data_IF_381795371829
#
_entry.id   IF_381795371829
#
_cell.length_a   1.000
_cell.length_b   1.000
_cell.length_c   1.000
_cell.angle_alpha   90.00
_cell.angle_beta   90.00
_cell.angle_gamma   90.00
#
_symmetry.space_group_name_H-M   'P 1'
#
loop_
_entity.id
_entity.type
_entity.pdbx_description
1 polymer ?
#
# COMPACT_ATOMS: atom_id res chain seq x y z
N UNK A 1 -23.62 34.79 17.25
CA UNK A 1 -22.69 34.77 17.50
C UNK A 1 -22.18 33.20 18.01
N UNK A 2 -22.49 32.55 19.60
CA UNK A 2 -22.15 31.89 20.01
C UNK A 2 -22.31 30.57 19.32
N UNK A 3 -23.30 30.66 18.33
CA UNK A 3 -23.48 29.38 17.50
C UNK A 3 -22.50 29.66 16.15
N UNK A 4 -21.90 30.31 15.54
CA UNK A 4 -21.08 30.59 14.55
C UNK A 4 -19.47 30.17 15.79
N UNK A 5 -19.39 30.95 16.22
CA UNK A 5 -18.19 30.32 16.93
C UNK A 5 -17.89 29.05 17.41
N UNK A 6 -18.93 28.20 18.05
CA UNK A 6 -18.65 27.03 18.23
C UNK A 6 -18.65 25.81 16.80
N UNK A 7 -19.06 26.53 15.92
CA UNK A 7 -19.06 26.42 14.66
C UNK A 7 -17.92 26.13 13.91
N UNK A 8 -17.06 27.30 14.20
CA UNK A 8 -15.27 27.35 13.98
C UNK A 8 -14.62 26.25 14.44
N UNK A 9 -14.62 26.99 15.74
CA UNK A 9 -14.10 26.01 16.85
C UNK A 9 -13.94 24.25 16.21
N UNK A 10 -15.25 23.55 15.90
CA UNK A 10 -15.89 22.56 15.16
C UNK A 10 -14.90 21.89 14.05
N UNK A 11 -14.51 22.96 13.47
CA UNK A 11 -14.52 23.10 12.22
C UNK A 11 -12.70 23.18 12.04
N UNK A 12 -12.04 23.87 13.15
CA UNK A 12 -10.75 23.75 12.85
C UNK A 12 -10.30 22.29 13.87
N UNK A 13 -11.28 21.33 14.54
CA UNK A 13 -10.83 20.38 15.12
C UNK A 13 -10.87 19.14 14.01
N UNK A 14 -12.28 19.91 13.15
CA UNK A 14 -11.63 18.60 12.27
C UNK A 14 -11.03 18.52 11.08
N UNK A 15 -10.62 19.85 10.97
CA UNK A 15 -9.46 20.04 9.96
C UNK A 15 -8.53 19.07 10.39
N UNK A 16 -7.93 19.17 11.51
CA UNK A 16 -6.95 18.61 12.53
C UNK A 16 -6.79 17.54 12.36
N UNK A 17 -7.80 16.93 12.82
CA UNK A 17 -8.09 15.26 12.38
C UNK A 17 -7.70 14.56 11.04
N UNK A 18 -8.60 15.36 10.28
CA UNK A 18 -8.30 14.92 9.05
C UNK A 18 -6.88 15.34 8.69
N UNK A 19 -6.30 15.84 8.51
CA UNK A 19 -5.03 16.48 8.63
C UNK A 19 -4.03 14.64 9.34
N UNK A 20 -4.19 14.35 10.88
CA UNK A 20 -3.90 13.20 10.96
C UNK A 20 -3.92 12.00 10.38
N UNK A 21 -5.39 12.16 10.55
CA UNK A 21 -6.16 10.32 9.78
C UNK A 21 -5.66 10.44 8.31
N UNK A 22 -5.25 11.58 7.84
CA UNK A 22 -4.49 11.52 5.99
C UNK A 22 -3.70 10.06 5.65
N UNK A 23 -2.93 9.72 6.71
CA UNK A 23 -2.05 8.89 5.74
C UNK A 23 -2.32 7.79 5.44
N UNK A 24 -3.01 7.23 7.25
CA UNK A 24 -3.97 5.95 6.86
C UNK A 24 -4.66 5.77 6.04
N UNK A 25 -5.56 6.93 5.35
CA UNK A 25 -6.75 6.89 4.34
C UNK A 25 -6.43 6.89 3.10
N UNK A 26 -4.95 7.66 2.90
CA UNK A 26 -4.04 7.65 1.68
C UNK A 26 -3.62 5.49 1.43
N UNK A 27 -3.32 5.20 2.58
CA UNK A 27 -2.71 3.80 2.49
C UNK A 27 -4.00 2.65 2.23
N UNK A 28 -4.85 2.90 2.44
CA UNK A 28 -6.19 2.43 2.35
C UNK A 28 -6.57 2.49 1.25
N UNK A 29 -6.70 3.63 0.71
CA UNK A 29 -6.95 4.18 -0.31
C UNK A 29 -5.90 3.12 -1.41
N UNK A 30 -4.85 3.46 -1.31
CA UNK A 30 -3.82 2.73 -2.21
C UNK A 30 -3.90 0.95 -2.10
N UNK A 31 -4.12 0.24 -1.04
CA UNK A 31 -4.23 -0.88 -0.71
C UNK A 31 -5.85 -1.34 -1.77
N UNK A 32 -6.76 -0.27 -1.76
CA UNK A 32 -8.16 -0.91 -2.67
C UNK A 32 -7.77 -0.59 -4.27
N UNK A 33 -7.04 0.32 -4.13
CA UNK A 33 -6.53 0.50 -5.68
C UNK A 33 -6.21 -0.47 -6.44
N UNK A 34 -5.01 -1.44 -5.33
CA UNK A 34 -4.22 -2.37 -6.22
C UNK A 34 -4.93 -3.39 -5.58
N UNK A 35 -6.07 -3.98 -4.86
CA UNK A 35 -7.00 -4.75 -5.47
C UNK A 35 -7.84 -4.75 -6.54
N UNK A 36 -7.96 -3.47 -6.53
CA UNK A 36 -9.06 -3.15 -8.35
C UNK A 36 -8.08 -3.94 -9.36
N UNK A 37 -6.98 -3.36 -9.59
CA UNK A 37 -5.76 -4.25 -10.49
C UNK A 37 -5.64 -5.49 -10.43
N UNK A 38 -6.05 -6.33 -9.39
CA UNK A 38 -5.99 -7.62 -9.30
C UNK A 38 -6.83 -8.55 -10.27
N UNK A 39 -8.24 -7.69 -9.98
CA UNK A 39 -9.24 -7.83 -10.79
C UNK A 39 -9.05 -8.01 -12.17
N UNK A 40 -8.26 -7.45 -12.77
CA UNK A 40 -7.86 -7.10 -14.25
C UNK A 40 -6.82 -8.62 -14.46
N UNK A 41 -6.23 -9.34 -13.14
CA UNK A 41 -5.37 -10.29 -13.40
C UNK A 41 -6.77 -11.61 -13.53
N UNK A 42 -7.64 -11.85 -12.67
CA UNK A 42 -8.99 -12.52 -12.93
C UNK A 42 -9.86 -12.22 -11.73
N UNK A 43 -11.28 -12.14 -12.62
CA UNK A 43 -12.36 -11.48 -12.10
C UNK A 43 -12.64 -12.32 -11.00
N UNK A 44 -12.21 -13.74 -10.29
CA UNK A 44 -12.12 -14.53 -9.17
C UNK A 44 -11.41 -13.30 -7.65
N UNK A 45 -10.87 -12.28 -8.36
CA UNK A 45 -10.40 -11.65 -7.37
C UNK A 45 -10.78 -10.14 -7.33
N UNK A 46 -11.94 -9.65 -7.40
CA UNK A 46 -13.07 -8.99 -7.57
C UNK A 46 -13.44 -8.76 -5.83
N UNK A 47 -13.03 -7.64 -5.54
CA UNK A 47 -13.49 -7.00 -4.37
C UNK A 47 -13.99 -6.22 -3.91
N UNK A 48 -15.38 -6.02 -3.53
CA UNK A 48 -16.33 -4.87 -3.24
C UNK A 48 -15.48 -3.67 -2.63
N UNK A 49 -15.98 -2.40 -2.64
CA UNK A 49 -15.71 -1.58 -1.71
C UNK A 49 -16.21 -1.68 -0.50
N UNK A 50 -17.49 -2.08 -0.57
CA UNK A 50 -18.09 -2.71 0.75
C UNK A 50 -17.49 -3.70 1.76
N UNK A 51 -16.93 -4.82 1.19
CA UNK A 51 -16.24 -6.08 1.79
C UNK A 51 -14.85 -5.16 2.50
N UNK A 52 -13.96 -4.44 1.37
CA UNK A 52 -13.10 -3.74 1.71
C UNK A 52 -13.11 -3.05 2.93
N UNK A 53 -14.63 -1.93 3.15
CA UNK A 53 -14.92 -0.97 4.13
C UNK A 53 -14.96 -1.90 5.38
N UNK A 54 -15.36 -3.19 5.60
CA UNK A 54 -15.62 -3.61 6.46
C UNK A 54 -14.87 -4.60 6.84
N UNK A 55 -13.78 -4.83 6.01
CA UNK A 55 -12.26 -5.50 6.82
C UNK A 55 -11.42 -4.39 6.87
N UNK A 56 -11.17 -3.40 6.45
CA UNK A 56 -10.48 -1.68 7.02
C UNK A 56 -11.05 -1.60 8.20
N UNK A 57 -12.61 -1.69 8.37
CA UNK A 57 -13.00 -1.20 9.24
C UNK A 57 -12.77 -2.24 10.92
N UNK A 58 -13.26 -3.31 10.62
CA UNK A 58 -12.12 -4.31 11.25
C UNK A 58 -11.07 -4.45 11.83
N UNK A 59 -9.93 -4.11 10.95
CA UNK A 59 -8.77 -3.84 11.17
C UNK A 59 -8.60 -2.75 12.45
N UNK A 60 -8.93 -0.93 12.15
CA UNK A 60 -9.52 -0.18 13.03
C UNK A 60 -9.80 -0.81 14.32
N UNK A 61 -10.92 -1.51 14.38
CA UNK A 61 -11.45 -1.92 15.99
C UNK A 61 -10.22 -2.57 16.36
N UNK A 62 -9.94 -3.47 15.95
CA UNK A 62 -8.64 -4.66 16.57
C UNK A 62 -7.31 -3.94 17.14
N UNK A 63 -6.97 -2.83 15.99
CA UNK A 63 -5.75 -1.97 16.80
C UNK A 63 -6.03 -0.92 17.15
N UNK A 64 -6.77 0.07 17.16
CA UNK A 64 -7.04 1.69 18.18
C UNK A 64 -7.39 0.62 19.47
N UNK A 65 -7.97 -0.42 19.49
CA UNK A 65 -8.44 -1.29 21.09
C UNK A 65 -7.43 -1.84 22.03
N UNK A 66 -5.99 -1.56 21.62
CA UNK A 66 -4.96 -2.24 22.04
C UNK A 66 -3.83 -1.27 22.97
N UNK A 67 -4.21 0.12 22.85
CA UNK A 67 -3.54 1.12 23.67
C UNK A 67 -1.95 1.22 23.75
N UNK A 68 -1.55 0.76 22.63
CA UNK A 68 -0.32 0.22 22.72
C UNK A 68 0.87 1.63 22.54
N UNK A 69 0.90 2.94 22.21
CA UNK A 69 1.16 3.34 21.74
C UNK A 69 1.37 5.09 22.29
N UNK A 70 2.47 5.45 22.59
CA UNK A 70 2.94 6.79 23.40
C UNK A 70 1.93 8.46 22.26
N UNK A 71 2.10 8.33 21.22
CA UNK A 71 1.21 9.69 20.96
C UNK A 71 0.09 8.67 19.27
N UNK A 72 -0.48 9.76 19.51
CA UNK A 72 -1.59 9.57 18.24
C UNK A 72 -1.22 9.84 17.24
N UNK A 73 -0.26 10.29 16.56
CA UNK A 73 0.02 10.10 15.62
C UNK A 73 1.17 9.19 15.06
N UNK A 74 1.95 8.94 15.92
CA UNK A 74 2.71 7.35 15.56
C UNK A 74 1.74 6.26 15.75
N UNK A 75 0.50 6.06 16.29
CA UNK A 75 -0.13 5.27 16.09
C UNK A 75 -0.80 5.15 14.82
N UNK A 76 -1.20 5.97 14.20
CA UNK A 76 -1.87 5.94 12.63
C UNK A 76 -0.93 6.11 11.59
N UNK A 77 0.47 6.25 12.00
CA UNK A 77 1.89 5.90 11.53
C UNK A 77 1.83 4.46 11.08
N UNK A 78 2.06 4.14 12.41
CA UNK A 78 1.76 2.16 12.73
C UNK A 78 0.93 1.44 12.60
N UNK A 79 -0.41 1.88 12.68
CA UNK A 79 -1.51 1.61 12.17
C UNK A 79 -1.74 1.46 10.47
N UNK A 80 -1.43 2.02 9.17
CA UNK A 80 -0.88 2.52 7.99
C UNK A 80 0.61 1.61 7.79
N UNK A 81 0.98 1.24 8.18
CA UNK A 81 2.39 0.07 7.92
C UNK A 81 1.24 -1.94 7.94
N UNK A 82 0.95 -1.65 9.44
CA UNK A 82 0.58 -2.59 10.17
C UNK A 82 -0.33 -3.24 8.88
N UNK A 83 -1.39 -2.23 8.56
CA UNK A 83 -3.02 -2.52 7.86
C UNK A 83 -2.25 -2.78 6.42
N UNK A 84 -0.97 -2.61 5.57
CA UNK A 84 -0.86 -3.34 4.50
C UNK A 84 -0.24 -4.71 4.78
N UNK A 85 -0.21 -5.25 5.97
CA UNK A 85 0.28 -6.56 6.17
C UNK A 85 -0.77 -7.07 6.54
N UNK A 86 -1.56 -6.73 7.65
CA UNK A 86 -3.22 -7.25 7.38
C UNK A 86 -3.85 -7.66 5.95
N UNK A 87 -3.95 -6.65 5.60
CA UNK A 87 -4.43 -6.62 4.03
C UNK A 87 -4.04 -7.80 3.40
N UNK A 88 -2.47 -7.51 3.15
CA UNK A 88 -1.66 -8.77 2.14
C UNK A 88 -2.07 -9.94 2.96
N UNK A 89 -2.39 -10.37 4.57
CA UNK A 89 -2.98 -11.68 4.68
C UNK A 89 -4.23 -12.09 4.34
N UNK A 90 -5.19 -11.30 4.94
CA UNK A 90 -6.62 -11.40 4.88
C UNK A 90 -7.18 -11.65 3.64
N UNK A 91 -6.49 -10.56 2.39
CA UNK A 91 -6.79 -10.72 1.10
C UNK A 91 -6.08 -11.79 -0.18
N UNK A 92 -5.21 -11.88 0.72
CA UNK A 92 -4.47 -13.17 -0.41
C UNK A 92 -5.20 -14.47 0.05
N UNK A 93 -5.67 -14.84 0.76
CA UNK A 93 -6.19 -16.13 1.51
C UNK A 93 -6.69 -16.66 0.42
N UNK A 94 -7.44 -16.11 -0.74
CA UNK A 94 -8.43 -16.28 -2.07
C UNK A 94 -7.16 -16.30 -3.10
N UNK A 95 -6.08 -15.77 -3.22
CA UNK A 95 -5.43 -15.51 -4.27
C UNK A 95 -3.74 -17.03 -4.23
N UNK A 96 -3.95 -17.66 -5.26
CA UNK A 96 -3.17 -18.08 -6.19
C UNK A 96 -1.48 -17.33 -5.68
N UNK A 97 -0.96 -18.68 -5.10
CA UNK A 97 1.08 -18.13 -4.58
C UNK A 97 1.43 -16.93 -5.69
N UNK A 98 1.04 -17.31 -7.30
CA UNK A 98 1.86 -16.35 -8.28
C UNK A 98 1.33 -15.07 -7.79
N UNK A 99 -0.11 -15.03 -7.43
CA UNK A 99 -0.80 -13.71 -7.54
C UNK A 99 -0.57 -12.88 -6.31
N UNK A 100 -0.14 -13.69 -5.28
CA UNK A 100 0.02 -13.61 -3.77
C UNK A 100 1.21 -12.43 -3.78
N UNK A 101 2.92 -13.22 -4.63
CA UNK A 101 3.61 -12.50 -4.86
C UNK A 101 3.41 -11.36 -5.98
N UNK A 102 2.50 -11.23 -6.71
CA UNK A 102 2.18 -10.41 -7.39
C UNK A 102 1.66 -8.96 -7.23
N UNK A 103 0.56 -9.34 -5.92
CA UNK A 103 0.26 -8.79 -4.84
C UNK A 103 1.25 -7.88 -3.84
N UNK A 104 2.27 -8.69 -3.38
CA UNK A 104 3.64 -8.13 -2.22
C UNK A 104 3.92 -7.23 -3.10
N UNK A 105 4.61 -7.56 -4.56
CA UNK A 105 5.37 -6.70 -5.23
C UNK A 105 5.12 -5.36 -5.32
N UNK A 106 3.18 -5.28 -5.83
CA UNK A 106 2.67 -3.96 -6.10
C UNK A 106 2.38 -3.28 -4.69
N UNK A 107 2.23 -3.75 -3.80
CA UNK A 107 2.76 -3.15 -2.27
C UNK A 107 3.78 -2.74 -1.64
N UNK A 108 5.00 -3.62 -2.23
CA UNK A 108 6.46 -2.90 -2.02
C UNK A 108 6.33 -1.66 -2.96
N UNK A 109 6.59 -1.83 -4.27
CA UNK A 109 6.76 -0.88 -5.21
C UNK A 109 5.60 0.54 -5.08
N UNK A 110 4.34 0.38 -4.30
CA UNK A 110 3.66 1.33 -3.86
C UNK A 110 3.99 2.09 -2.65
N UNK A 111 4.47 0.98 -1.67
CA UNK A 111 5.31 1.67 -0.06
C UNK A 111 6.48 2.51 -0.40
N UNK A 112 7.21 2.28 -1.27
CA UNK A 112 8.72 3.42 -2.06
C UNK A 112 8.33 4.27 -3.07
N UNK A 113 7.23 5.64 -2.78
CA UNK A 113 7.46 5.91 -3.69
C UNK A 113 8.68 6.81 -4.01
N UNK A 114 10.01 6.61 -3.72
CA UNK A 114 11.27 7.37 -3.83
C UNK A 114 12.54 6.43 -4.34
N UNK A 115 12.26 5.02 -4.54
CA UNK A 115 13.41 3.75 -4.36
C UNK A 115 13.16 2.90 -5.85
N UNK A 116 12.18 2.52 -6.69
CA UNK A 116 12.68 2.07 -7.67
C UNK A 116 12.27 3.57 -9.21
N UNK A 117 13.48 3.05 -9.89
CA UNK A 117 13.86 3.96 -10.79
C UNK A 117 12.87 3.40 -11.86
N UNK A 118 11.75 4.02 -12.46
CA UNK A 118 11.15 3.82 -13.85
C UNK A 118 11.71 3.09 -14.93
N UNK A 119 13.30 2.34 -15.04
CA UNK A 119 14.19 1.58 -15.75
C UNK A 119 14.21 0.75 -14.94
N UNK A 120 14.00 0.07 -13.54
CA UNK A 120 14.26 -0.94 -12.82
C UNK A 120 12.97 -1.43 -12.96
N UNK A 121 11.50 -0.87 -13.00
CA UNK A 121 10.74 -1.21 -12.99
C UNK A 121 9.99 -2.14 -14.40
N UNK A 122 10.39 -1.08 -16.13
CA UNK A 122 10.36 -1.73 -16.87
C UNK A 122 11.67 -3.02 -16.53
N UNK A 123 12.80 -3.37 -16.42
CA UNK A 123 13.52 -4.26 -16.16
C UNK A 123 12.90 -5.38 -15.81
N UNK A 124 12.35 -4.98 -14.39
CA UNK A 124 11.10 -6.28 -13.56
C UNK A 124 10.27 -6.75 -14.55
N UNK A 125 9.85 -6.06 -14.85
CA UNK A 125 8.26 -6.54 -15.67
C UNK A 125 8.90 -6.87 -17.11
N UNK A 126 9.51 -6.28 -17.87
CA UNK A 126 9.62 -7.03 -19.09
C UNK A 126 10.85 -8.20 -19.49
N UNK A 127 12.07 -8.19 -18.31
CA UNK A 127 12.82 -9.31 -18.45
C UNK A 127 14.36 -8.12 -19.27
N UNK A 128 13.83 -7.07 -19.75
CA UNK A 128 14.88 -6.37 -20.75
C UNK A 128 15.79 -5.65 -20.23
N UNK A 129 17.05 -5.70 -20.11
CA UNK A 129 18.00 -4.55 -19.76
C UNK A 129 18.01 -3.39 -20.71
N UNK A 130 17.43 -2.66 -19.97
CA UNK A 130 17.46 -0.62 -20.96
C UNK A 130 18.94 -1.30 -21.12
N UNK A 131 19.02 -0.41 -22.46
CA UNK A 131 20.23 -0.06 -23.05
C UNK A 131 21.31 0.71 -22.05
N UNK A 132 20.70 1.77 -21.65
CA UNK A 132 21.51 2.54 -20.30
C UNK A 132 22.10 1.71 -19.25
N UNK A 133 21.34 0.20 -18.95
CA UNK A 133 21.34 0.06 -17.52
C UNK A 133 22.73 -0.65 -17.33
N UNK A 134 23.10 -0.68 -18.94
CA UNK A 134 25.18 -1.40 -19.31
C UNK A 134 25.88 -0.46 -19.10
N UNK A 135 25.81 0.16 -17.38
CA UNK A 135 26.64 1.27 -17.71
C UNK A 135 28.47 0.42 -17.20
N UNK A 136 29.19 0.15 -18.42
CA UNK A 136 30.42 -0.16 -18.37
C UNK A 136 30.87 -0.98 -17.66
N UNK A 137 30.22 -2.41 -16.94
CA UNK A 137 31.18 -3.02 -16.20
C UNK A 137 30.89 -4.52 -17.02
N UNK A 138 31.19 -4.62 -18.03
CA UNK A 138 31.47 -6.25 -19.24
C UNK A 138 32.78 -6.68 -18.43
N UNK A 139 33.11 -6.69 -17.15
CA UNK A 139 34.21 -7.45 -16.51
C UNK A 139 33.99 -8.23 -15.14
N UNK A 140 32.93 -9.23 -15.18
CA UNK A 140 32.77 -10.14 -14.01
C UNK A 140 32.19 -11.25 -15.12
N UNK A 141 32.98 -12.18 -15.67
CA UNK A 141 32.46 -13.28 -16.46
C UNK A 141 31.99 -14.64 -15.86
N UNK A 142 30.72 -14.44 -16.10
CA UNK A 142 29.94 -15.79 -15.86
C UNK A 142 28.15 -15.66 -16.11
N UNK A 143 27.87 -15.38 -17.34
CA UNK A 143 26.78 -15.81 -18.01
C UNK A 143 27.04 -17.18 -19.07
N UNK A 144 26.79 -17.95 -18.59
CA UNK A 144 26.80 -19.14 -19.05
C UNK A 144 25.90 -18.49 -20.95
N UNK A 145 26.76 -19.11 -21.65
CA UNK A 145 26.35 -19.35 -23.33
C UNK A 145 25.24 -20.38 -23.00
N UNK A 146 24.28 -20.00 -23.66
CA UNK A 146 22.85 -21.02 -24.06
C UNK A 146 23.49 -22.03 -25.01
N UNK A 147 22.88 -23.15 -24.59
CA UNK A 147 23.06 -24.63 -25.19
C UNK A 147 21.26 -24.77 -25.87
#
# INVERSE_FOLDING_TARGET
>A
KAKVDKAEHALSELLKARTQYAPLALCAQRVFSLLQRLEAVSPLYAVSLTSFIETFTKFLWNYMGAGLVASKEQELEAAASDFEVFAHQELSHGLQDTHRLLFALFLAINKQSASVSPKELQYLTTGEIPPDFLGTDRRSGAAPAAA
#
